data_IF_380518991257
#
_entry.id   IF_380518991257
#
_cell.length_a   1.000
_cell.length_b   1.000
_cell.length_c   1.000
_cell.angle_alpha   90.00
_cell.angle_beta   90.00
_cell.angle_gamma   90.00
#
_symmetry.space_group_name_H-M   'P 1'
#
loop_
_entity.id
_entity.type
_entity.pdbx_description
1 polymer ?
#
# COMPACT_ATOMS: atom_id res chain seq x y z
N UNK A 1 -22.62 12.53 16.04
CA UNK A 1 -21.56 11.50 16.56
C UNK A 1 -20.46 13.12 16.55
N UNK A 2 -19.76 14.04 17.10
CA UNK A 2 -19.48 15.46 17.23
C UNK A 2 -17.87 15.08 16.83
N UNK A 3 -17.47 16.14 16.15
CA UNK A 3 -15.83 16.38 16.39
C UNK A 3 -15.41 16.45 17.37
N UNK A 4 -16.00 16.71 18.70
CA UNK A 4 -15.46 16.55 20.43
C UNK A 4 -14.93 14.66 20.65
N UNK A 5 -15.48 14.10 20.24
CA UNK A 5 -15.24 12.33 20.33
C UNK A 5 -13.41 12.73 19.73
N UNK A 6 -13.14 13.17 18.20
CA UNK A 6 -11.98 12.69 17.75
C UNK A 6 -10.66 13.39 18.36
N UNK A 7 -11.37 14.64 19.19
CA UNK A 7 -10.63 15.05 19.93
C UNK A 7 -9.88 14.41 21.26
N UNK A 8 -11.14 14.26 21.72
CA UNK A 8 -11.57 12.93 22.90
C UNK A 8 -10.12 11.94 23.17
N UNK A 9 -9.92 11.58 22.06
CA UNK A 9 -9.46 10.38 21.93
C UNK A 9 -10.17 9.13 22.26
N UNK A 10 -11.60 8.90 22.24
CA UNK A 10 -12.08 7.84 23.24
C UNK A 10 -13.06 7.84 21.81
N UNK A 11 -12.65 6.46 21.07
CA UNK A 11 -13.56 5.30 20.66
C UNK A 11 -13.02 4.96 19.17
N UNK A 12 -13.21 4.37 18.27
CA UNK A 12 -12.60 3.99 17.05
C UNK A 12 -12.51 5.23 16.23
N UNK A 13 -11.65 5.28 15.53
CA UNK A 13 -11.54 6.82 14.35
C UNK A 13 -12.57 6.51 13.13
N UNK A 14 -12.88 5.43 13.38
CA UNK A 14 -13.77 5.06 11.92
C UNK A 14 -15.33 5.99 12.64
N UNK A 15 -15.59 5.80 13.86
CA UNK A 15 -17.20 6.43 13.96
C UNK A 15 -17.00 7.82 14.19
N UNK A 16 -15.51 8.41 14.44
CA UNK A 16 -15.99 10.10 14.28
C UNK A 16 -15.79 10.15 12.72
N UNK A 17 -14.89 9.80 11.78
CA UNK A 17 -15.30 9.80 10.51
C UNK A 17 -16.67 9.97 10.12
N UNK A 18 -17.36 9.10 10.70
CA UNK A 18 -19.05 9.39 10.31
C UNK A 18 -19.54 11.05 10.05
N UNK A 19 -18.92 11.23 11.15
CA UNK A 19 -19.55 13.09 11.33
C UNK A 19 -19.26 13.84 10.75
N UNK A 20 -17.83 13.87 9.90
CA UNK A 20 -17.03 14.48 8.44
C UNK A 20 -18.13 14.64 6.92
N UNK A 21 -19.37 13.80 7.42
CA UNK A 21 -20.28 13.75 6.24
C UNK A 21 -20.89 15.21 6.03
N UNK A 22 -20.66 15.34 4.41
CA UNK A 22 -20.84 17.18 3.77
C UNK A 22 -20.02 18.08 4.30
N UNK A 23 -18.67 17.87 5.17
CA UNK A 23 -18.09 18.64 5.39
C UNK A 23 -16.50 18.80 4.12
N UNK A 24 -16.56 20.44 3.73
CA UNK A 24 -15.33 20.57 2.95
C UNK A 24 -13.97 20.21 3.63
N UNK A 25 -12.74 20.51 2.89
CA UNK A 25 -11.37 20.92 3.55
C UNK A 25 -11.32 22.11 4.25
N UNK A 26 -12.30 22.99 3.57
CA UNK A 26 -12.42 24.25 4.27
C UNK A 26 -12.94 24.80 5.15
N UNK A 27 -14.11 23.85 5.11
CA UNK A 27 -15.13 23.51 6.20
C UNK A 27 -14.19 23.55 7.97
N UNK A 28 -13.10 21.78 7.82
CA UNK A 28 -12.56 21.37 8.83
C UNK A 28 -11.78 22.75 9.14
N UNK A 29 -10.80 23.09 8.18
CA UNK A 29 -10.02 24.02 8.11
C UNK A 29 -10.21 25.15 8.90
N UNK A 30 -11.63 25.93 8.95
CA UNK A 30 -11.95 26.76 9.65
C UNK A 30 -12.57 26.73 10.81
N UNK A 31 -12.89 25.15 10.98
CA UNK A 31 -13.01 24.66 12.29
C UNK A 31 -11.71 24.32 12.89
N UNK A 32 -10.39 24.83 12.64
CA UNK A 32 -9.41 24.88 13.30
C UNK A 32 -8.50 23.43 13.06
N UNK A 33 -8.93 22.78 12.02
CA UNK A 33 -7.69 21.50 11.66
C UNK A 33 -6.78 21.94 10.97
N UNK A 34 -5.62 21.58 11.04
CA UNK A 34 -4.56 21.75 10.26
C UNK A 34 -4.97 21.76 8.73
N UNK A 35 -5.19 21.90 8.06
CA UNK A 35 -5.11 21.71 6.22
C UNK A 35 -4.92 20.36 5.55
N UNK A 36 -3.57 19.87 6.33
CA UNK A 36 -2.87 18.36 6.14
C UNK A 36 -3.82 17.22 6.55
N UNK A 37 -4.32 17.41 8.13
CA UNK A 37 -4.98 16.72 8.75
C UNK A 37 -6.39 16.57 7.90
N UNK A 38 -7.26 17.92 7.93
CA UNK A 38 -8.59 18.36 7.28
C UNK A 38 -8.38 17.43 5.77
N UNK A 39 -7.49 17.10 5.07
CA UNK A 39 -7.28 16.97 3.46
C UNK A 39 -7.70 15.28 3.58
N UNK A 40 -6.23 14.64 4.86
CA UNK A 40 -6.66 13.18 4.94
C UNK A 40 -7.59 12.71 5.89
N UNK A 41 -8.24 13.24 6.65
CA UNK A 41 -9.71 12.65 7.32
C UNK A 41 -10.79 13.09 5.63
N UNK A 42 -10.95 13.93 5.08
CA UNK A 42 -11.82 14.05 4.13
C UNK A 42 -11.37 12.78 3.00
N UNK A 43 -9.94 12.43 2.56
CA UNK A 43 -10.03 11.27 1.73
C UNK A 43 -10.48 9.89 2.67
N UNK A 44 -9.67 10.09 3.25
CA UNK A 44 -10.59 8.19 4.53
C UNK A 44 -12.00 8.46 4.43
N UNK A 45 -12.78 9.59 5.08
CA UNK A 45 -14.65 9.54 4.52
C UNK A 45 -14.63 9.31 3.61
N UNK A 46 -14.01 10.07 2.38
CA UNK A 46 -15.00 9.61 0.78
C UNK A 46 -14.23 7.75 0.41
N UNK A 47 -13.37 7.18 1.11
CA UNK A 47 -12.73 6.14 0.65
C UNK A 47 -13.85 4.88 1.39
N UNK A 48 -14.13 5.24 2.81
CA UNK A 48 -14.61 4.63 3.78
C UNK A 48 -16.35 4.98 3.72
N UNK A 49 -16.78 6.10 3.53
CA UNK A 49 -18.09 6.11 3.65
C UNK A 49 -19.03 6.73 2.27
N UNK A 50 -17.81 7.03 0.90
CA UNK A 50 -18.26 7.46 -0.33
C UNK A 50 -18.96 6.49 -0.76
N UNK A 51 -19.18 6.63 -2.20
CA UNK A 51 -20.44 5.93 -3.06
C UNK A 51 -19.10 4.79 -3.55
N UNK A 52 -20.00 3.74 -3.51
CA UNK A 52 -18.71 2.44 -4.15
C UNK A 52 -19.54 1.45 -4.94
N UNK A 53 -19.48 0.65 -5.67
CA UNK A 53 -20.32 -0.94 -6.06
C UNK A 53 -19.66 -1.83 -4.99
N UNK A 54 -18.66 -2.11 -4.44
CA UNK A 54 -18.21 -3.24 -3.35
C UNK A 54 -19.09 -2.28 -1.97
N UNK A 55 -20.12 -2.09 -1.82
CA UNK A 55 -20.41 -2.12 -0.69
C UNK A 55 -20.30 -2.86 0.50
N UNK A 56 -21.07 -4.29 0.27
CA UNK A 56 -20.55 -5.38 0.92
C UNK A 56 -19.07 -5.46 1.74
N UNK A 57 -18.22 -5.19 0.59
CA UNK A 57 -16.68 -5.04 1.16
C UNK A 57 -16.61 -3.94 2.28
N UNK A 58 -17.08 -2.79 1.82
CA UNK A 58 -16.83 -1.91 2.27
C UNK A 58 -17.28 -1.37 3.72
N UNK A 59 -18.47 -2.29 4.07
CA UNK A 59 -19.79 -2.74 5.12
C UNK A 59 -18.47 -3.49 6.27
N UNK A 60 -17.85 -4.73 5.86
CA UNK A 60 -16.89 -5.11 6.46
C UNK A 60 -15.73 -4.68 6.74
N UNK A 61 -15.20 -4.09 5.77
CA UNK A 61 -13.87 -3.27 6.12
C UNK A 61 -14.35 -2.07 7.38
N UNK A 62 -15.15 -1.53 7.32
CA UNK A 62 -15.81 -0.60 8.59
C UNK A 62 -15.86 -1.20 9.89
N UNK A 63 -16.84 -2.21 9.60
CA UNK A 63 -16.78 -3.36 11.00
C UNK A 63 -16.15 -3.79 11.82
N UNK A 64 -14.89 -4.18 10.28
CA UNK A 64 -13.73 -4.67 11.11
C UNK A 64 -12.84 -3.31 11.71
N UNK A 65 -12.73 -2.39 11.36
CA UNK A 65 -11.37 -0.79 11.47
C UNK A 65 -12.48 -0.88 12.82
N UNK A 66 -13.92 -0.66 13.14
CA UNK A 66 -14.35 -0.60 14.64
C UNK A 66 -14.20 -1.64 15.29
N UNK A 67 -13.99 -3.06 15.06
CA UNK A 67 -13.60 -4.18 16.05
C UNK A 67 -12.51 -3.72 16.77
N UNK A 68 -11.26 -3.91 15.95
CA UNK A 68 -10.22 -3.50 16.21
C UNK A 68 -9.46 -2.21 16.62
N UNK A 69 -10.43 -0.98 16.39
CA UNK A 69 -9.96 -0.07 17.29
C UNK A 69 -8.93 0.80 16.17
N UNK A 70 -8.75 0.86 15.07
CA UNK A 70 -7.88 1.63 14.24
C UNK A 70 -8.05 2.92 14.44
N UNK A 71 -6.63 3.12 14.48
CA UNK A 71 -6.39 5.12 14.11
C UNK A 71 -6.01 5.47 13.27
N UNK A 72 -6.78 6.86 13.02
CA UNK A 72 -6.52 7.47 11.86
C UNK A 72 -4.98 7.02 10.93
N UNK A 73 -4.02 7.17 11.61
CA UNK A 73 -2.79 6.56 10.93
C UNK A 73 -2.66 5.20 10.59
N UNK A 74 -3.35 4.48 11.30
CA UNK A 74 -3.98 3.14 10.95
C UNK A 74 -4.02 2.35 9.87
N UNK A 75 -5.15 3.66 9.67
CA UNK A 75 -6.16 3.63 8.50
C UNK A 75 -5.48 4.48 7.21
N UNK A 76 -4.75 5.24 7.35
CA UNK A 76 -3.91 5.76 6.82
C UNK A 76 -3.08 4.86 5.58
N UNK A 77 -2.14 4.27 6.96
CA UNK A 77 -1.06 3.16 6.06
C UNK A 77 -2.02 2.41 5.62
N UNK A 78 -3.11 1.47 5.80
CA UNK A 78 -3.79 0.89 5.00
C UNK A 78 -3.81 1.09 3.61
N UNK A 79 -4.21 2.39 3.88
CA UNK A 79 -4.45 3.46 2.22
C UNK A 79 -3.24 3.25 1.56
N UNK A 80 -2.14 3.39 2.05
CA UNK A 80 -1.02 3.54 1.46
C UNK A 80 -0.59 2.03 0.64
N UNK A 81 -0.92 1.05 1.09
CA UNK A 81 -0.66 0.08 0.72
C UNK A 81 -1.53 -0.50 -0.34
N UNK A 82 -2.86 -0.12 0.01
CA UNK A 82 -3.45 -0.08 -0.97
C UNK A 82 -3.79 0.13 -2.41
N UNK A 83 -3.68 1.73 -2.55
CA UNK A 83 -2.42 2.46 -3.40
C UNK A 83 -2.17 1.40 -4.44
N UNK A 84 -1.20 0.35 -4.28
CA UNK A 84 -0.54 -0.19 -4.83
C UNK A 84 -0.58 -1.79 -5.13
N UNK A 85 -1.96 -1.60 -5.34
CA UNK A 85 -2.62 -2.73 -6.12
C UNK A 85 -3.38 -1.76 -7.23
N UNK A 86 -3.67 -2.35 -8.88
CA UNK A 86 -3.99 -1.81 -9.81
C UNK A 86 -5.89 -2.36 -9.97
N UNK A 87 -6.17 -3.18 -9.40
CA UNK A 87 -7.73 -4.12 -9.74
C UNK A 87 -8.50 -3.79 -8.50
N UNK A 88 -9.51 -3.37 -8.91
CA UNK A 88 -10.22 -2.65 -7.72
C UNK A 88 -11.07 -3.70 -6.67
N UNK A 89 -11.67 -4.66 -7.28
CA UNK A 89 -12.07 -5.55 -6.44
C UNK A 89 -10.61 -6.49 -5.15
N UNK A 90 -9.48 -6.49 -5.92
CA UNK A 90 -8.50 -6.63 -5.55
C UNK A 90 -7.78 -5.98 -4.11
N UNK A 91 -8.24 -4.46 -4.25
CA UNK A 91 -7.57 -3.15 -3.25
C UNK A 91 -8.87 -3.39 -2.60
N UNK A 92 -10.29 -3.75 -2.34
CA UNK A 92 -11.04 -3.56 -1.42
C UNK A 92 -11.02 -5.50 -1.01
N UNK A 93 -10.63 -5.96 -1.46
CA UNK A 93 -10.07 -7.27 0.03
C UNK A 93 -9.09 -7.60 0.36
N UNK A 94 -8.15 -6.56 0.18
CA UNK A 94 -7.37 -6.17 1.19
C UNK A 94 -7.43 -5.33 2.03
N UNK A 95 -8.14 -3.97 1.62
CA UNK A 95 -8.51 -3.51 2.68
C UNK A 95 -9.45 -4.11 3.80
N UNK A 96 -10.04 -4.77 3.50
CA UNK A 96 -10.79 -5.61 4.46
C UNK A 96 -10.11 -6.48 5.11
N UNK A 97 -9.13 -7.36 4.65
CA UNK A 97 -8.23 -8.13 5.48
C UNK A 97 -7.16 -7.42 6.29
N UNK A 98 -6.77 -6.13 5.82
CA UNK A 98 -5.60 -4.94 6.66
C UNK A 98 -7.36 -4.42 7.87
N UNK A 99 -8.11 -4.54 7.53
CA UNK A 99 -8.90 -3.43 8.81
C UNK A 99 -9.28 -5.19 9.52
N UNK A 100 -9.35 -6.13 9.19
CA UNK A 100 -9.25 -7.18 10.04
C UNK A 100 -8.00 -7.81 11.37
N UNK A 101 -7.37 -7.13 10.68
CA UNK A 101 -6.01 -7.35 11.33
C UNK A 101 -5.59 -6.10 12.17
N UNK A 102 -5.08 -7.11 13.69
CA UNK A 102 -4.15 -5.83 14.56
C UNK A 102 -3.61 -5.04 13.71
N UNK A 103 -3.21 -3.79 14.57
CA UNK A 103 -2.39 -2.33 14.55
C UNK A 103 -0.82 -3.03 13.77
N UNK A 104 -0.38 -3.83 15.13
CA UNK A 104 1.05 -4.46 15.02
C UNK A 104 1.21 -5.09 13.99
N UNK A 105 0.49 -6.00 13.14
CA UNK A 105 0.86 -6.84 12.49
C UNK A 105 -0.10 -6.64 10.62
N UNK A 106 -0.41 -5.33 10.60
CA UNK A 106 -0.84 -4.45 9.32
C UNK A 106 0.18 -4.39 8.54
N UNK A 107 1.84 -4.42 8.60
CA UNK A 107 2.72 -3.99 7.80
C UNK A 107 3.04 -5.72 7.19
N UNK A 108 3.27 -6.20 8.20
CA UNK A 108 3.79 -7.77 7.95
C UNK A 108 2.55 -8.58 6.65
N UNK A 109 1.65 -8.28 7.62
CA UNK A 109 0.16 -8.74 6.38
C UNK A 109 0.23 -8.28 4.68
N UNK A 110 0.17 -7.05 4.92
CA UNK A 110 0.07 -6.32 3.87
C UNK A 110 1.16 -6.39 3.05
N UNK A 111 2.40 -6.60 3.43
CA UNK A 111 3.73 -7.01 3.10
C UNK A 111 3.55 -8.41 2.19
N UNK A 112 3.06 -9.42 2.70
CA UNK A 112 3.00 -10.90 1.92
C UNK A 112 1.59 -10.86 1.39
N UNK A 113 0.44 -9.64 0.99
CA UNK A 113 -0.28 -9.73 0.76
C UNK A 113 0.20 -9.39 -1.02
N UNK A 114 0.65 -8.17 -1.03
CA UNK A 114 1.15 -7.19 -2.00
C UNK A 114 2.15 -8.52 -2.74
N UNK A 115 2.68 -9.19 -1.87
CA UNK A 115 3.64 -10.08 -2.78
C UNK A 115 3.31 -11.01 -3.41
N UNK A 116 1.69 -11.54 -3.17
CA UNK A 116 1.13 -12.78 -3.35
C UNK A 116 0.18 -11.86 -5.06
N UNK A 117 -0.09 -10.71 -4.79
CA UNK A 117 -0.97 -9.62 -5.59
C UNK A 117 0.27 -8.87 -6.84
N UNK A 118 1.47 -9.08 -6.58
CA UNK A 118 2.53 -8.53 -7.33
C UNK A 118 2.28 -9.86 -8.73
N UNK A 119 1.96 -9.87 -9.97
CA UNK A 119 2.62 -10.56 -10.66
C UNK A 119 4.13 -10.93 -11.28
N UNK A 120 4.35 -12.16 -10.75
CA UNK A 120 5.47 -12.51 -10.67
C UNK A 120 6.10 -12.28 -12.07
N UNK A 121 7.58 -11.46 -11.82
CA UNK A 121 8.57 -10.61 -13.09
C UNK A 121 8.43 -11.78 -14.23
N UNK A 122 7.92 -11.92 -15.38
CA UNK A 122 8.69 -12.50 -16.51
C UNK A 122 9.93 -12.36 -16.59
N UNK A 123 10.59 -12.82 -16.17
CA UNK A 123 11.87 -12.68 -16.39
C UNK A 123 12.19 -12.92 -17.72
N UNK A 124 12.68 -12.54 -19.00
CA UNK A 124 12.69 -12.22 -20.02
C UNK A 124 14.27 -12.33 -20.44
N UNK A 125 14.66 -13.28 -21.11
CA UNK A 125 16.14 -13.47 -21.35
C UNK A 125 16.71 -12.26 -21.95
N UNK A 126 18.04 -12.26 -21.56
CA UNK A 126 18.43 -10.83 -21.71
C UNK A 126 20.14 -10.51 -21.55
N UNK A 127 20.94 -9.78 -21.86
CA UNK A 127 22.13 -9.58 -21.70
C UNK A 127 21.87 -7.47 -21.06
N UNK A 128 22.60 -7.20 -19.99
CA UNK A 128 22.91 -5.63 -19.53
C UNK A 128 23.99 -5.78 -19.07
N UNK A 129 24.93 -4.54 -20.20
CA UNK A 129 26.45 -4.25 -19.74
C UNK A 129 26.23 -3.00 -19.01
N UNK A 130 26.53 -2.70 -17.83
CA UNK A 130 26.43 -1.38 -17.69
C UNK A 130 28.19 -1.20 -17.17
N UNK A 131 28.09 -0.05 -17.71
CA UNK A 131 29.85 0.70 -17.63
C UNK A 131 30.03 1.56 -16.59
N UNK A 132 31.19 1.59 -15.74
CA UNK A 132 30.76 2.29 -14.56
C UNK A 132 32.70 3.20 -15.05
N UNK A 133 32.16 4.25 -14.34
CA UNK A 133 33.04 5.59 -14.70
C UNK A 133 34.42 5.04 -13.94
N UNK A 134 34.80 4.13 -13.24
CA UNK A 134 36.63 3.43 -13.42
C UNK A 134 36.77 2.34 -13.88
N UNK A 135 36.28 2.60 -15.52
CA UNK A 135 36.77 1.57 -16.49
C UNK A 135 36.04 0.25 -16.81
N UNK A 136 35.68 -0.20 -15.35
CA UNK A 136 35.50 -1.68 -15.47
C UNK A 136 33.60 -1.37 -15.88
N UNK A 137 33.41 -2.47 -16.73
CA UNK A 137 32.19 -2.89 -17.19
C UNK A 137 31.52 -4.30 -16.39
N UNK A 138 29.80 -3.98 -15.74
CA UNK A 138 29.72 -5.15 -15.28
C UNK A 138 28.48 -6.07 -16.85
N UNK A 139 28.88 -6.79 -16.85
CA UNK A 139 28.12 -7.68 -17.31
C UNK A 139 26.60 -8.55 -17.16
N UNK A 140 25.50 -8.48 -16.83
CA UNK A 140 24.92 -9.76 -16.47
C UNK A 140 24.00 -10.12 -17.27
N UNK A 141 24.13 -11.06 -17.35
CA UNK A 141 23.44 -12.23 -18.29
C UNK A 141 21.99 -13.12 -17.73
N UNK A 142 20.78 -12.98 -17.92
CA UNK A 142 20.17 -13.60 -17.69
C UNK A 142 19.64 -14.84 -18.76
N UNK A 143 19.28 -16.25 -18.66
CA UNK A 143 18.82 -17.33 -19.59
C UNK A 143 19.25 -18.47 -19.03
N UNK A 144 18.59 -19.01 -19.86
CA UNK A 144 18.59 -20.75 -19.38
C UNK A 144 19.71 -21.44 -18.81
N UNK A 145 19.98 -22.11 -17.83
CA UNK A 145 20.89 -22.93 -16.89
C UNK A 145 22.00 -23.28 -17.62
N UNK A 146 21.66 -23.84 -18.88
CA UNK A 146 22.84 -24.51 -20.28
C UNK A 146 23.42 -23.24 -20.83
N UNK A 147 22.78 -21.90 -21.29
CA UNK A 147 23.37 -20.92 -21.80
C UNK A 147 24.16 -19.85 -20.60
N UNK A 148 23.69 -20.14 -19.62
CA UNK A 148 24.57 -19.17 -18.71
C UNK A 148 26.18 -19.89 -18.29
N UNK A 149 25.92 -21.12 -18.10
CA UNK A 149 27.42 -21.84 -17.84
C UNK A 149 28.27 -21.81 -18.78
N UNK A 150 28.05 -21.87 -19.88
CA UNK A 150 29.21 -21.41 -21.25
C UNK A 150 29.83 -19.96 -21.17
N UNK A 151 28.92 -19.00 -20.82
CA UNK A 151 29.39 -17.70 -20.89
C UNK A 151 30.36 -17.04 -19.31
N UNK A 152 30.21 -17.91 -18.16
CA UNK A 152 31.06 -18.04 -16.71
C UNK A 152 32.68 -19.09 -17.45
N UNK A 153 32.53 -20.03 -18.21
CA UNK A 153 33.84 -20.59 -19.02
C UNK A 153 34.82 -19.54 -20.14
N UNK A 154 33.62 -19.01 -21.18
CA UNK A 154 34.39 -17.75 -21.51
C UNK A 154 34.89 -16.86 -20.93
N UNK A 155 34.76 -16.13 -19.53
CA UNK A 155 35.17 -15.13 -19.14
C UNK A 155 35.92 -15.60 -18.33
N UNK A 156 36.02 -16.77 -17.60
CA UNK A 156 37.48 -17.41 -17.29
C UNK A 156 38.49 -17.30 -17.98
N UNK A 157 38.60 -18.28 -19.32
CA UNK A 157 39.34 -18.16 -20.20
C UNK A 157 40.19 -16.80 -20.74
N UNK A 158 39.57 -15.91 -20.69
CA UNK A 158 39.81 -14.54 -21.51
C UNK A 158 40.14 -13.70 -20.54
N UNK A 159 40.64 -14.21 -18.88
CA UNK A 159 41.19 -13.23 -18.13
C UNK A 159 42.79 -14.03 -18.01
N UNK A 160 42.73 -15.13 -18.16
CA UNK A 160 44.00 -16.13 -18.11
C UNK A 160 45.19 -15.81 -19.27
N UNK A 161 45.13 -15.05 -20.53
CA UNK A 161 45.91 -14.83 -21.53
C UNK A 161 46.31 -13.25 -21.51
#
# INVERSE_FOLDING_TARGET
>A
MNFETLLAGQGPVIDALAGFAGHSVEDLTANGLCPFVARKYVTLYNTYYGPTTYTGLQYKALTAARSQGHSAEALDFIESKTKRVADKLAKWKLRVKLCKTPAAQIEAVAREQLKKLAKPREVKEGVSLTHHANGLATLKATGTNLSTLWMSTLWLTLKTK
#
